data_IF_819794427217
#
_entry.id   IF_819794427217
#
_cell.length_a   1.000
_cell.length_b   1.000
_cell.length_c   1.000
_cell.angle_alpha   90.00
_cell.angle_beta   90.00
_cell.angle_gamma   90.00
#
_symmetry.space_group_name_H-M   'P 1'
#
loop_
_entity.id
_entity.type
_entity.pdbx_description
1 polymer ?
#
# COMPACT_ATOMS: atom_id res chain seq x y z
N UNK A 1 -11.22 14.40 -28.23
CA UNK A 1 -11.55 13.04 -26.90
C UNK A 1 -10.09 13.38 -26.35
N UNK A 2 -10.42 12.49 -25.00
CA UNK A 2 -8.43 12.24 -24.13
C UNK A 2 -8.58 10.85 -24.10
N UNK A 3 -7.32 10.63 -24.16
CA UNK A 3 -6.98 9.53 -24.57
C UNK A 3 -5.39 8.69 -23.45
N UNK A 4 -5.37 7.71 -23.28
CA UNK A 4 -4.44 7.24 -22.74
C UNK A 4 -3.17 7.22 -23.62
N UNK A 5 -2.00 7.98 -23.36
CA UNK A 5 -0.97 7.73 -24.66
C UNK A 5 0.62 8.05 -23.87
N UNK A 6 0.63 6.95 -23.25
CA UNK A 6 1.97 6.53 -22.25
C UNK A 6 3.51 6.84 -23.23
N UNK A 7 3.22 6.33 -24.49
CA UNK A 7 4.46 6.52 -25.10
C UNK A 7 5.02 7.74 -25.71
N UNK A 8 4.49 8.66 -25.46
CA UNK A 8 4.71 9.98 -25.82
C UNK A 8 5.48 11.06 -24.71
N UNK A 9 5.10 10.24 -23.35
CA UNK A 9 5.03 11.03 -22.18
C UNK A 9 6.79 11.48 -21.38
N UNK A 10 7.58 11.96 -22.40
CA UNK A 10 9.12 12.64 -22.15
C UNK A 10 9.09 12.97 -20.92
N UNK A 11 8.38 13.29 -20.18
CA UNK A 11 8.69 14.03 -18.56
C UNK A 11 8.34 13.13 -17.36
N UNK A 12 9.00 12.82 -16.67
CA UNK A 12 8.66 12.38 -15.44
C UNK A 12 8.00 12.09 -14.42
N UNK A 13 7.24 11.06 -14.43
CA UNK A 13 6.03 10.67 -13.80
C UNK A 13 5.73 10.91 -12.66
N UNK A 14 5.88 11.93 -11.95
CA UNK A 14 5.80 12.69 -10.14
C UNK A 14 5.15 13.95 -10.37
N UNK A 15 4.05 14.33 -9.68
CA UNK A 15 3.39 14.83 -9.05
C UNK A 15 3.17 14.34 -7.51
N UNK A 16 3.41 15.37 -6.49
CA UNK A 16 2.99 14.65 -5.02
C UNK A 16 1.64 13.73 -4.91
N UNK A 17 0.56 14.02 -5.56
CA UNK A 17 -0.34 12.97 -5.61
C UNK A 17 -0.52 11.63 -6.85
N UNK A 18 0.76 11.68 -7.39
CA UNK A 18 0.26 10.71 -8.70
C UNK A 18 -0.72 10.93 -10.00
N UNK A 19 -0.62 12.13 -9.99
CA UNK A 19 -1.13 13.01 -11.31
C UNK A 19 -0.51 12.74 -12.17
N UNK A 20 -0.57 12.69 -13.79
CA UNK A 20 -0.05 13.32 -14.78
C UNK A 20 -0.56 14.50 -15.38
N UNK A 21 0.41 15.40 -15.67
CA UNK A 21 0.19 16.39 -16.38
C UNK A 21 0.66 16.14 -17.85
N UNK A 22 -0.02 16.42 -18.60
CA UNK A 22 0.19 16.39 -19.87
C UNK A 22 -1.40 17.01 -20.17
N UNK A 23 -1.50 18.22 -21.03
CA UNK A 23 -2.88 18.89 -20.98
C UNK A 23 -3.96 19.14 -21.98
N UNK A 24 -3.77 18.99 -22.91
CA UNK A 24 -4.53 18.88 -23.95
C UNK A 24 -5.44 17.53 -24.61
N UNK A 25 -4.52 16.37 -24.71
CA UNK A 25 -5.60 15.22 -24.54
C UNK A 25 -5.21 13.66 -24.36
N UNK A 26 -4.60 13.70 -22.76
CA UNK A 26 -4.25 12.93 -22.03
C UNK A 26 -5.33 12.42 -21.03
N UNK A 27 -5.54 11.34 -20.62
CA UNK A 27 -6.61 10.50 -19.79
C UNK A 27 -5.90 10.78 -18.40
N UNK A 28 -6.31 11.37 -17.26
CA UNK A 28 -5.37 11.89 -15.81
C UNK A 28 -6.43 11.09 -14.74
N UNK A 29 -6.01 9.49 -14.71
CA UNK A 29 -6.55 8.74 -13.84
C UNK A 29 -5.52 8.25 -13.01
N UNK A 30 -5.39 7.70 -12.12
CA UNK A 30 -4.36 6.32 -12.03
C UNK A 30 -5.01 5.05 -12.64
N UNK A 31 -3.35 4.69 -13.20
CA UNK A 31 -3.67 3.57 -14.54
C UNK A 31 -3.85 2.38 -13.65
N UNK A 32 -3.76 2.33 -12.41
CA UNK A 32 -3.86 0.72 -11.74
C UNK A 32 -2.79 -0.14 -12.72
N UNK A 33 -1.81 -0.07 -12.76
CA UNK A 33 -0.86 -1.21 -12.76
C UNK A 33 -0.75 -2.06 -11.90
N UNK A 34 -0.66 -3.42 -12.89
CA UNK A 34 0.41 -4.63 -11.75
C UNK A 34 1.30 -3.96 -11.17
N UNK A 35 2.53 -3.23 -11.73
CA UNK A 35 3.70 -2.62 -11.07
C UNK A 35 4.31 -1.67 -11.53
N UNK A 36 4.06 -0.45 -10.86
CA UNK A 36 4.60 0.64 -11.61
C UNK A 36 6.47 1.05 -11.86
N UNK A 37 6.78 0.16 -11.37
CA UNK A 37 8.46 0.30 -11.63
C UNK A 37 8.69 -0.46 -12.81
N UNK A 38 7.95 -1.33 -13.38
CA UNK A 38 8.39 -2.35 -14.76
C UNK A 38 7.59 -3.57 -15.36
N UNK A 39 6.45 -3.69 -14.69
CA UNK A 39 4.96 -4.01 -15.39
C UNK A 39 3.90 -2.97 -15.06
N UNK A 40 3.69 -2.66 -16.21
CA UNK A 40 2.76 -1.18 -16.69
C UNK A 40 1.42 -2.10 -17.24
N UNK A 41 0.94 -3.61 -17.33
CA UNK A 41 0.20 -3.85 -17.59
C UNK A 41 -0.84 -3.24 -17.00
N UNK A 42 -2.13 -3.74 -17.19
CA UNK A 42 -3.50 -2.73 -16.37
C UNK A 42 -3.85 -3.89 -15.97
N UNK A 43 -4.53 -3.16 -14.82
CA UNK A 43 -5.73 -4.14 -13.67
C UNK A 43 -7.55 -4.38 -14.62
N UNK A 44 -7.77 -5.36 -13.92
CA UNK A 44 -8.97 -5.35 -14.45
C UNK A 44 -10.51 -4.36 -14.79
N UNK A 45 -10.14 -3.64 -13.54
CA UNK A 45 -10.54 -2.15 -13.55
C UNK A 45 -10.15 -0.69 -13.94
N UNK A 46 -8.76 -0.98 -14.60
CA UNK A 46 -8.30 0.15 -14.93
C UNK A 46 -9.31 0.92 -15.88
N UNK A 47 -9.21 2.77 -15.38
CA UNK A 47 -9.84 3.39 -16.56
C UNK A 47 -8.87 3.56 -17.56
N UNK A 48 -8.28 2.86 -17.82
CA UNK A 48 -7.17 2.79 -19.01
C UNK A 48 -7.08 2.14 -20.01
N UNK A 49 -7.94 0.98 -20.12
CA UNK A 49 -8.68 -0.09 -20.68
C UNK A 49 -9.07 0.47 -21.93
N UNK A 50 -9.25 -0.31 -22.99
CA UNK A 50 -10.09 0.79 -24.56
C UNK A 50 -9.63 2.14 -24.47
N UNK A 51 -8.25 2.72 -23.98
CA UNK A 51 -8.55 4.10 -23.55
C UNK A 51 -7.26 4.75 -24.07
N UNK A 52 -6.73 4.11 -25.19
CA UNK A 52 -5.01 4.60 -26.00
C UNK A 52 -5.78 5.15 -27.38
N UNK A 53 -5.23 4.96 -28.07
CA UNK A 53 -4.95 5.87 -29.91
C UNK A 53 -6.01 5.84 -30.12
N UNK A 54 -6.92 6.49 -30.66
CA UNK A 54 -8.53 6.20 -31.50
C UNK A 54 -8.39 5.83 -32.89
N UNK A 55 -6.79 5.99 -33.53
CA UNK A 55 -6.30 5.95 -34.99
C UNK A 55 -5.91 4.40 -35.33
N UNK A 56 -5.44 3.74 -34.20
CA UNK A 56 -4.88 2.26 -33.66
C UNK A 56 -5.72 1.74 -33.22
N UNK A 57 -6.53 0.25 -33.38
CA UNK A 57 -6.52 -0.92 -32.70
C UNK A 57 -5.43 -1.83 -32.40
N UNK A 58 -6.38 -2.28 -31.30
CA UNK A 58 -6.16 -3.97 -30.52
C UNK A 58 -6.44 -4.52 -31.64
N UNK A 59 -5.67 -6.11 -31.54
CA UNK A 59 -5.63 -7.42 -32.28
C UNK A 59 -7.70 -7.76 -31.86
N UNK A 60 -7.99 -7.65 -31.09
CA UNK A 60 -9.48 -7.84 -30.71
C UNK A 60 -10.35 -6.74 -31.50
N UNK A 61 -9.93 -5.52 -31.84
CA UNK A 61 -10.68 -4.83 -32.33
C UNK A 61 -11.30 -3.18 -31.58
N UNK A 62 -11.09 -3.50 -30.50
CA UNK A 62 -10.93 -2.18 -29.41
C UNK A 62 -9.58 -1.04 -29.78
N UNK A 63 -10.13 -0.22 -29.27
CA UNK A 63 -8.50 1.07 -29.16
C UNK A 63 -7.59 0.58 -28.80
N UNK A 64 -6.52 0.82 -29.28
CA UNK A 64 -5.39 0.18 -29.44
C UNK A 64 -4.23 0.84 -27.78
N UNK A 65 -3.96 0.20 -27.11
CA UNK A 65 -3.51 0.34 -25.35
C UNK A 65 -2.78 -0.50 -24.82
N UNK A 66 -2.10 -0.45 -23.46
CA UNK A 66 -1.53 -1.27 -22.40
C UNK A 66 -2.46 -2.34 -22.04
N UNK A 67 -3.77 -2.44 -22.21
CA UNK A 67 -4.40 -3.21 -21.49
C UNK A 67 -4.48 -4.67 -22.10
N UNK A 68 -5.26 -5.45 -21.89
CA UNK A 68 -5.48 -7.29 -21.79
C UNK A 68 -4.96 -7.85 -23.68
N UNK A 69 -4.85 -6.74 -24.97
CA UNK A 69 -4.17 -7.45 -25.51
C UNK A 69 -2.66 -6.55 -26.16
N UNK A 70 -2.60 -5.76 -24.85
CA UNK A 70 -1.20 -4.60 -25.11
C UNK A 70 -0.23 -4.48 -26.30
N UNK A 71 -0.27 -3.98 -26.67
CA UNK A 71 0.84 -3.02 -27.50
C UNK A 71 0.76 -3.85 -29.00
N UNK A 72 1.79 -3.12 -30.00
CA UNK A 72 2.13 -3.14 -31.26
C UNK A 72 1.81 -4.61 -31.72
N UNK A 73 2.23 -5.57 -30.43
CA UNK A 73 2.79 -7.14 -30.99
C UNK A 73 1.61 -7.83 -30.29
N UNK A 74 0.70 -7.75 -29.52
CA UNK A 74 -0.56 -8.05 -29.46
C UNK A 74 -0.57 -9.22 -28.49
N UNK A 75 0.56 -9.55 -27.38
CA UNK A 75 0.60 -10.29 -25.83
C UNK A 75 -0.73 -10.48 -25.49
N UNK A 76 -1.06 -11.57 -25.19
CA UNK A 76 -2.16 -11.33 -24.31
C UNK A 76 -1.81 -11.70 -22.84
N UNK A 77 -2.59 -11.05 -21.69
CA UNK A 77 -1.92 -11.59 -20.24
C UNK A 77 -3.27 -11.21 -19.88
N UNK A 78 -3.99 -12.19 -18.51
CA UNK A 78 -4.95 -12.33 -17.66
C UNK A 78 -4.86 -10.75 -17.13
N UNK A 79 -6.29 -10.15 -16.85
CA UNK A 79 -6.51 -9.11 -15.85
C UNK A 79 -6.30 -9.74 -14.45
N UNK A 80 -6.09 -8.77 -13.36
CA UNK A 80 -5.80 -9.37 -12.19
C UNK A 80 -6.33 -8.05 -11.68
N UNK A 81 -7.63 -8.52 -10.60
CA UNK A 81 -8.10 -7.89 -9.38
C UNK A 81 -7.70 -7.93 -8.62
N UNK A 82 -6.59 -6.94 -7.73
CA UNK A 82 -5.73 -7.39 -6.85
C UNK A 82 -6.80 -6.43 -5.65
N UNK A 83 -6.89 -6.68 -4.43
CA UNK A 83 -7.45 -5.88 -3.33
C UNK A 83 -6.50 -4.53 -3.22
N UNK A 84 -7.04 -3.71 -2.80
CA UNK A 84 -6.57 -2.46 -2.91
C UNK A 84 -5.41 -2.66 -1.86
N UNK A 85 -4.41 -1.34 -1.59
CA UNK A 85 -3.91 -1.16 -1.25
C UNK A 85 -4.09 -0.46 0.42
N UNK A 86 -3.76 -1.16 1.75
CA UNK A 86 -4.05 -1.03 2.88
C UNK A 86 -3.62 0.67 3.25
N UNK A 87 -4.28 1.10 4.30
CA UNK A 87 -4.23 2.62 4.68
C UNK A 87 -2.68 2.60 5.23
N UNK A 88 -2.01 3.75 4.91
CA UNK A 88 -1.11 3.43 5.13
C UNK A 88 -0.63 5.14 5.79
N UNK A 89 0.46 5.55 6.47
CA UNK A 89 0.81 6.73 7.33
C UNK A 89 -0.14 7.00 8.18
N UNK A 90 -1.10 6.11 8.73
CA UNK A 90 -2.21 6.71 10.07
C UNK A 90 -1.08 7.30 11.46
N UNK A 91 -1.97 8.53 11.57
CA UNK A 91 -1.40 8.96 12.54
C UNK A 91 -3.06 9.78 13.26
N UNK A 92 -2.90 10.17 14.58
CA UNK A 92 -4.16 9.87 15.75
C UNK A 92 -3.02 11.42 16.27
N UNK A 93 -4.64 12.03 16.44
CA UNK A 93 -4.24 13.59 17.47
C UNK A 93 -5.33 13.48 18.45
N UNK A 94 -5.26 13.49 19.21
CA UNK A 94 -6.36 13.54 20.18
C UNK A 94 -6.24 14.84 21.22
N UNK A 95 -7.67 15.31 21.40
CA UNK A 95 -8.00 16.55 21.86
C UNK A 95 -9.58 16.69 23.12
N UNK A 96 -8.92 16.33 24.34
CA UNK A 96 -10.14 16.22 25.25
C UNK A 96 -10.41 14.72 24.90
N UNK A 97 -11.21 13.67 25.09
CA UNK A 97 -11.83 12.74 24.92
C UNK A 97 -12.04 12.70 23.38
N UNK A 98 -11.91 13.43 22.30
CA UNK A 98 -12.24 13.21 21.02
C UNK A 98 -10.94 12.62 20.16
N UNK A 99 -10.74 11.57 19.45
CA UNK A 99 -9.66 11.37 18.62
C UNK A 99 -9.81 11.71 17.31
N UNK A 100 -9.11 12.47 16.51
CA UNK A 100 -9.50 12.40 14.89
C UNK A 100 -7.93 11.67 14.46
N UNK A 101 -8.29 10.50 13.45
CA UNK A 101 -7.57 9.72 12.89
C UNK A 101 -7.41 10.33 11.31
N UNK A 102 -5.78 10.63 10.82
CA UNK A 102 -5.92 10.71 9.08
C UNK A 102 -4.46 9.83 8.76
N UNK A 103 -4.82 9.67 7.47
CA UNK A 103 -3.94 8.33 6.89
C UNK A 103 -3.96 9.15 5.53
N UNK A 104 -2.83 8.38 5.14
CA UNK A 104 -2.60 8.78 2.87
C UNK A 104 -3.88 8.05 2.40
N UNK A 105 -4.09 9.03 1.34
CA UNK A 105 -5.35 8.98 0.51
C UNK A 105 -5.06 7.45 -0.48
N UNK A 106 -6.17 6.83 -0.67
CA UNK A 106 -5.36 5.70 -1.53
C UNK A 106 -5.75 6.32 -3.25
N UNK A 107 -5.15 6.07 -4.28
CA UNK A 107 -5.52 7.04 -5.30
C UNK A 107 -6.01 6.18 -6.36
N UNK A 108 -5.94 4.52 -6.62
CA UNK A 108 -6.42 3.71 -7.33
C UNK A 108 -7.90 3.73 -7.65
N UNK A 109 -8.23 3.57 -8.62
CA UNK A 109 -8.99 4.04 -9.45
C UNK A 109 -10.84 3.50 -9.49
N UNK A 110 -10.43 2.72 -9.20
CA UNK A 110 -11.08 1.29 -8.63
C UNK A 110 -11.58 1.49 -6.68
N UNK A 111 -11.08 2.06 -5.98
CA UNK A 111 -11.27 2.32 -4.65
C UNK A 111 -12.60 2.98 -3.93
N UNK A 112 -12.93 2.16 -3.71
CA UNK A 112 -14.31 2.69 -2.74
C UNK A 112 -14.34 3.29 -1.62
N UNK A 113 -14.15 2.75 -0.37
CA UNK A 113 -14.28 3.30 0.77
C UNK A 113 -13.03 2.35 1.48
N UNK A 114 -12.85 3.41 2.94
CA UNK A 114 -11.85 2.88 4.03
C UNK A 114 -13.34 2.23 5.08
N UNK A 115 -12.68 1.24 5.88
CA UNK A 115 -13.44 0.35 6.91
C UNK A 115 -12.01 0.66 8.12
N UNK A 116 -12.95 1.65 9.13
CA UNK A 116 -12.14 1.28 10.55
C UNK A 116 -12.85 0.36 11.83
N UNK A 117 -12.00 -0.13 11.74
CA UNK A 117 -12.36 -1.10 13.02
C UNK A 117 -11.51 -0.38 14.07
N UNK A 118 -12.16 -1.30 15.54
CA UNK A 118 -11.49 -0.90 17.32
C UNK A 118 -12.12 -1.93 17.78
N UNK A 119 -10.89 -1.74 18.87
CA UNK A 119 -11.37 -2.75 20.27
C UNK A 119 -10.53 -2.09 21.56
N UNK A 120 -10.65 -2.98 22.69
CA UNK A 120 -9.97 -2.64 23.84
C UNK A 120 -8.60 -3.57 24.06
N UNK A 121 -8.78 -4.74 22.98
CA UNK A 121 -7.83 -5.69 23.10
C UNK A 121 -6.94 -5.60 22.25
N UNK A 122 -5.77 -5.74 22.03
CA UNK A 122 -4.27 -5.70 20.80
C UNK A 122 -4.63 -6.62 20.23
N UNK A 123 -4.18 -7.08 18.77
CA UNK A 123 -4.42 -7.98 17.70
C UNK A 123 -5.78 -8.54 17.37
N UNK A 124 -6.96 -7.71 17.41
CA UNK A 124 -8.32 -8.02 17.74
C UNK A 124 -8.11 -8.25 15.74
N UNK A 125 -8.84 -9.25 15.56
CA UNK A 125 -9.47 -9.47 14.32
C UNK A 125 -10.35 -8.35 13.71
N UNK A 126 -10.02 -7.38 12.59
CA UNK A 126 -10.53 -6.59 12.17
C UNK A 126 -11.65 -6.88 11.03
N UNK A 127 -12.44 -7.44 11.87
CA UNK A 127 -13.85 -8.19 11.30
C UNK A 127 -15.33 -7.47 11.18
N UNK A 128 -16.61 -7.69 11.08
CA UNK A 128 -17.59 -7.31 10.99
C UNK A 128 -17.99 -6.87 12.31
N UNK A 129 -17.45 -7.38 13.50
CA UNK A 129 -17.69 -7.15 15.00
C UNK A 129 -16.81 -6.25 15.57
N UNK A 130 -15.79 -5.51 15.06
CA UNK A 130 -15.26 -4.57 15.11
C UNK A 130 -15.55 -3.32 14.64
N UNK A 131 -16.00 -3.30 13.41
CA UNK A 131 -16.06 -2.21 12.85
C UNK A 131 -17.28 -1.05 13.38
N UNK A 132 -16.49 0.15 13.75
CA UNK A 132 -16.28 1.11 14.01
C UNK A 132 -17.08 2.59 13.31
N UNK A 133 -16.84 2.22 11.70
CA UNK A 133 -17.69 2.45 10.89
C UNK A 133 -16.65 2.82 9.14
N UNK A 134 -17.40 3.35 8.34
CA UNK A 134 -16.87 3.73 7.12
C UNK A 134 -16.81 5.21 6.99
N UNK A 135 -15.90 5.55 5.90
CA UNK A 135 -15.58 6.67 5.59
C UNK A 135 -14.24 7.25 4.11
N UNK A 136 -14.98 7.45 3.11
CA UNK A 136 -14.26 8.02 1.46
C UNK A 136 -13.53 9.26 1.99
N UNK A 137 -13.74 9.82 3.63
CA UNK A 137 -12.28 10.98 3.55
C UNK A 137 -11.02 10.23 3.96
N UNK A 138 -10.18 10.66 4.17
CA UNK A 138 -8.62 10.54 4.89
C UNK A 138 -8.75 10.35 6.22
N UNK A 139 -10.04 11.36 6.62
CA UNK A 139 -9.95 11.19 8.66
C UNK A 139 -11.09 11.13 9.08
N UNK A 140 -11.07 10.23 10.29
CA UNK A 140 -11.95 9.61 10.90
C UNK A 140 -11.94 9.96 12.52
N UNK A 141 -13.42 11.15 13.04
CA UNK A 141 -12.83 10.97 14.92
C UNK A 141 -13.78 10.02 15.06
N UNK A 142 -13.38 9.64 16.15
CA UNK A 142 -13.95 8.84 17.39
C UNK A 142 -13.92 9.23 18.47
N UNK A 143 -15.54 9.74 19.12
CA UNK A 143 -15.28 9.63 21.21
C UNK A 143 -14.86 8.53 21.79
N UNK A 144 -13.77 8.67 21.97
CA UNK A 144 -13.11 7.42 23.07
C UNK A 144 -13.60 7.68 24.49
N UNK A 145 -14.61 7.43 24.79
CA UNK A 145 -14.83 7.41 26.15
C UNK A 145 -13.99 6.86 27.49
N UNK A 146 -13.63 8.50 27.90
CA UNK A 146 -12.45 8.11 29.19
C UNK A 146 -12.68 6.88 29.84
N UNK A 147 -11.71 6.27 30.30
CA UNK A 147 -10.91 5.66 31.30
C UNK A 147 -10.64 3.82 30.83
N UNK A 148 -9.98 3.72 31.74
CA UNK A 148 -8.90 2.53 31.91
C UNK A 148 -8.57 1.55 30.67
N UNK A 149 -7.58 1.85 30.28
CA UNK A 149 -7.08 0.77 29.17
C UNK A 149 -6.83 1.35 27.91
N UNK A 150 -5.74 0.77 27.45
CA UNK A 150 -5.76 0.98 25.93
C UNK A 150 -6.52 0.73 24.74
N UNK A 151 -7.37 1.71 24.08
CA UNK A 151 -7.73 1.22 22.83
C UNK A 151 -7.21 1.15 21.22
N UNK A 152 -7.52 -0.02 20.72
CA UNK A 152 -6.68 -0.24 19.41
C UNK A 152 -7.72 0.35 18.22
N UNK A 153 -6.85 0.59 16.76
CA UNK A 153 -7.90 1.12 15.93
C UNK A 153 -6.93 0.82 14.73
N UNK A 154 -7.46 0.32 13.46
CA UNK A 154 -7.38 -0.22 12.43
C UNK A 154 -8.07 0.20 11.15
N UNK A 155 -7.26 0.11 10.23
CA UNK A 155 -8.39 0.23 8.98
C UNK A 155 -8.12 -0.85 7.96
N UNK A 156 -8.98 -0.87 7.22
CA UNK A 156 -8.63 -1.50 5.38
C UNK A 156 -9.56 -0.61 4.41
N UNK A 157 -8.88 -0.90 3.75
CA UNK A 157 -9.40 -0.75 2.34
C UNK A 157 -10.31 -1.60 1.53
N UNK A 158 -11.50 -0.65 0.89
CA UNK A 158 -12.47 -1.66 0.22
C UNK A 158 -12.27 -1.13 -1.05
N UNK A 159 -12.22 -1.94 -2.70
CA UNK A 159 -12.88 -1.05 -3.87
C UNK A 159 -13.96 -1.70 -4.35
N UNK A 160 -14.08 -1.18 -5.50
CA UNK A 160 -16.23 -1.35 -5.94
C UNK A 160 -16.12 -2.24 -6.29
N UNK A 161 -15.72 -3.54 -6.07
CA UNK A 161 -15.84 -4.84 -6.17
C UNK A 161 -15.54 -5.82 -5.01
N UNK A 162 -15.10 -5.55 -3.86
CA UNK A 162 -15.60 -6.02 -2.89
C UNK A 162 -14.13 -6.94 -2.09
N UNK A 163 -12.98 -6.34 -3.04
CA UNK A 163 -11.67 -7.13 -2.51
C UNK A 163 -11.50 -6.30 -0.90
N UNK A 164 -10.87 -6.59 -0.27
CA UNK A 164 -10.08 -5.55 0.82
C UNK A 164 -9.11 -6.39 1.18
N UNK A 165 -8.38 -4.80 1.49
CA UNK A 165 -6.70 -4.72 2.03
C UNK A 165 -6.49 -6.08 2.88
N UNK A 166 -4.96 -6.25 3.36
CA UNK A 166 -4.66 -6.39 4.45
C UNK A 166 -5.12 -5.48 5.61
N UNK A 167 -5.52 -6.20 6.78
CA UNK A 167 -5.32 -4.84 7.98
C UNK A 167 -3.95 -3.52 7.60
N UNK A 168 -4.36 -2.25 8.54
CA UNK A 168 -3.78 -1.34 9.11
C UNK A 168 -2.70 -2.03 9.74
N UNK A 169 -1.51 -0.74 10.19
CA UNK A 169 -1.03 -0.95 11.87
C UNK A 169 -2.36 -1.13 12.74
N UNK A 170 -2.21 -1.13 13.87
CA UNK A 170 -3.15 -1.10 14.79
C UNK A 170 -2.31 0.61 15.24
N UNK A 171 -2.91 1.38 15.59
CA UNK A 171 -3.19 2.32 16.38
C UNK A 171 -3.28 2.51 17.96
N UNK A 172 -2.34 2.58 18.85
CA UNK A 172 -2.52 1.95 20.51
C UNK A 172 -3.05 3.69 20.47
N UNK A 173 -4.12 3.92 21.30
CA UNK A 173 -4.41 5.22 22.32
C UNK A 173 -4.60 4.67 23.74
N UNK A 174 -3.34 5.69 24.39
CA UNK A 174 -3.36 5.22 25.67
C UNK A 174 -3.82 6.59 26.80
N UNK A 175 -4.08 6.06 27.87
CA UNK A 175 -4.80 7.18 28.45
C UNK A 175 -3.56 7.66 29.19
N UNK A 176 -3.42 9.31 29.48
CA UNK A 176 -2.41 9.99 30.06
C UNK A 176 -2.89 10.43 31.26
N UNK A 177 -1.73 9.86 32.43
CA UNK A 177 -2.25 9.89 34.31
C UNK A 177 -2.13 10.32 34.98
N UNK A 178 -2.12 11.90 34.59
CA UNK A 178 -2.05 12.86 35.97
C UNK A 178 -3.02 14.82 35.47
N UNK A 179 -4.13 14.59 35.87
CA UNK A 179 -4.86 15.77 36.41
C UNK A 179 -4.94 17.07 34.89
N UNK A 180 -5.83 15.95 33.52
CA UNK A 180 -6.38 16.68 32.79
C UNK A 180 -5.39 16.54 31.28
N UNK A 181 -6.44 15.33 30.50
CA UNK A 181 -6.61 15.71 28.83
C UNK A 181 -5.09 15.46 28.42
N UNK A 182 -5.38 14.05 27.47
CA UNK A 182 -4.15 13.64 26.99
C UNK A 182 -4.60 12.09 26.81
N UNK A 183 -4.56 11.52 25.40
CA UNK A 183 -4.15 10.55 24.78
C UNK A 183 -3.05 10.37 24.05
N UNK A 184 -2.49 9.09 24.44
CA UNK A 184 -0.77 9.52 23.10
C UNK A 184 -1.11 8.30 22.73
N UNK A 185 -0.43 8.34 21.16
CA UNK A 185 -0.39 7.42 20.24
C UNK A 185 0.94 6.53 20.17
N UNK A 186 0.95 5.61 20.70
CA UNK A 186 1.96 4.64 20.41
C UNK A 186 2.01 3.88 18.72
N UNK A 187 3.43 3.93 18.48
CA UNK A 187 3.44 3.59 17.19
C UNK A 187 4.00 2.54 17.45
N UNK A 188 4.16 1.71 16.64
CA UNK A 188 5.18 0.34 16.49
C UNK A 188 6.01 -0.13 15.78
N UNK A 189 6.92 -0.82 15.48
CA UNK A 189 7.77 -1.89 14.49
C UNK A 189 6.50 -2.30 13.62
N UNK A 190 6.93 -1.47 12.47
CA UNK A 190 6.02 -3.22 11.43
C UNK A 190 6.66 -2.95 9.85
N UNK A 191 6.70 -4.50 9.73
CA UNK A 191 6.82 -4.93 7.77
C UNK A 191 5.62 -4.76 7.07
N UNK A 192 5.41 -3.97 6.00
CA UNK A 192 3.63 -4.35 5.72
C UNK A 192 4.25 -5.05 4.60
N UNK A 193 2.65 -6.02 4.20
CA UNK A 193 2.81 -6.24 2.62
C UNK A 193 3.40 -5.61 1.80
N UNK A 194 3.73 -6.54 0.77
CA UNK A 194 4.21 -6.01 -0.62
C UNK A 194 3.09 -5.77 -1.45
N UNK A 195 3.06 -4.66 -2.07
CA UNK A 195 2.48 -4.39 -3.07
C UNK A 195 2.81 -3.55 -4.40
N UNK A 196 2.16 -4.48 -5.26
CA UNK A 196 1.21 -5.60 -5.55
C UNK A 196 1.59 -7.04 -4.88
N UNK A 197 0.72 -8.03 -5.18
CA UNK A 197 0.86 -9.12 -4.47
C UNK A 197 -0.19 -10.05 -4.94
N UNK A 198 -0.38 -10.75 -5.94
CA UNK A 198 0.96 -11.28 -6.57
C UNK A 198 2.04 -10.28 -7.48
N UNK A 199 3.49 -10.20 -7.64
CA UNK A 199 3.62 -9.67 -8.83
C UNK A 199 4.43 -9.42 -9.55
N UNK A 200 4.56 -8.53 -10.48
CA UNK A 200 5.12 -9.19 -12.03
C UNK A 200 6.09 -7.21 -12.40
N UNK A 201 7.49 -7.73 -13.14
CA UNK A 201 8.32 -7.65 -12.31
C UNK A 201 8.66 -7.41 -11.17
N UNK A 202 8.32 -6.43 -10.71
CA UNK A 202 8.30 -5.36 -9.58
C UNK A 202 7.39 -5.48 -8.50
N UNK A 203 7.43 -4.74 -7.30
CA UNK A 203 6.88 -4.68 -5.89
C UNK A 203 7.22 -3.64 -5.03
N UNK A 204 7.04 -2.91 -4.31
CA UNK A 204 7.06 -2.17 -3.37
C UNK A 204 6.93 -2.71 -1.84
N UNK A 205 7.74 -3.03 -1.00
CA UNK A 205 8.08 -3.19 0.29
C UNK A 205 8.16 -1.81 1.16
N UNK A 206 6.66 -1.86 2.11
CA UNK A 206 6.95 -0.82 2.70
C UNK A 206 6.87 -1.48 4.25
N UNK A 207 8.23 -0.30 5.18
CA UNK A 207 8.33 -0.45 6.65
C UNK A 207 7.80 0.62 7.22
N UNK A 208 7.39 0.50 9.24
CA UNK A 208 7.69 1.23 9.63
C UNK A 208 8.67 1.18 11.25
N UNK A 209 9.59 2.53 11.35
CA UNK A 209 10.50 2.36 12.98
C UNK A 209 9.71 3.21 14.20
N UNK A 210 9.64 2.46 14.87
CA UNK A 210 9.00 3.62 16.08
C UNK A 210 10.15 4.17 16.33
N UNK A 211 11.08 3.80 16.68
CA UNK A 211 12.72 4.57 17.10
C UNK A 211 13.40 4.28 16.27
N UNK A 212 14.68 5.34 16.38
CA UNK A 212 15.94 5.44 15.43
C UNK A 212 16.49 3.64 15.29
N UNK A 213 17.11 3.23 14.16
CA UNK A 213 17.70 1.77 14.40
C UNK A 213 18.61 1.25 13.15
N UNK A 214 19.33 0.26 12.97
CA UNK A 214 19.87 0.11 11.81
C UNK A 214 18.90 -0.83 11.29
N UNK A 215 18.39 -0.57 10.29
CA UNK A 215 17.52 -1.59 9.18
C UNK A 215 18.29 -2.34 8.36
N UNK A 216 17.76 -3.51 8.72
CA UNK A 216 18.43 -4.63 8.07
C UNK A 216 17.01 -5.76 7.26
N UNK A 217 16.74 -5.22 5.36
CA UNK A 217 15.87 -5.42 4.93
C UNK A 217 16.15 -6.43 3.96
N UNK A 218 15.78 -7.63 3.67
CA UNK A 218 16.46 -9.04 2.73
C UNK A 218 15.57 -9.92 2.58
N UNK A 219 15.63 -10.41 1.30
CA UNK A 219 14.76 -11.23 0.33
C UNK A 219 15.49 -12.43 0.25
N UNK A 220 14.50 -13.69 0.60
CA UNK A 220 14.78 -14.73 0.47
C UNK A 220 14.24 -15.60 -0.24
N UNK A 221 13.85 -16.68 -0.89
CA UNK A 221 13.91 -17.92 -1.44
C UNK A 221 13.45 -18.49 -0.06
N UNK A 222 11.88 -19.58 -0.69
CA UNK A 222 11.36 -20.10 0.35
C UNK A 222 12.26 -21.35 1.02
N UNK A 223 13.14 -21.77 0.68
CA UNK A 223 14.29 -22.68 1.42
C UNK A 223 15.63 -21.90 2.25
N UNK A 224 15.02 -20.57 2.28
CA UNK A 224 15.95 -19.25 3.16
C UNK A 224 17.59 -18.82 2.58
N UNK A 225 17.69 -19.44 1.53
CA UNK A 225 18.69 -18.76 0.59
C UNK A 225 18.72 -17.01 0.36
N UNK A 226 19.42 -16.74 0.59
CA UNK A 226 19.58 -15.24 0.62
C UNK A 226 19.47 -14.60 -0.66
N UNK A 227 18.43 -13.83 -1.64
CA UNK A 227 18.49 -13.41 -2.82
C UNK A 227 19.29 -11.80 -2.90
N UNK A 228 18.72 -10.97 -1.97
CA UNK A 228 19.09 -9.38 -1.97
C UNK A 228 18.89 -9.16 -0.80
N UNK A 229 19.86 -8.01 -0.32
CA UNK A 229 19.68 -7.08 0.14
C UNK A 229 19.03 -5.61 0.23
N UNK A 230 18.07 -5.19 0.23
CA UNK A 230 17.26 -4.23 0.15
C UNK A 230 17.48 -3.40 0.46
N UNK A 231 18.11 -3.54 1.58
CA UNK A 231 18.79 -2.05 2.62
C UNK A 231 19.34 -2.68 3.91
N UNK A 232 20.46 -1.39 4.13
CA UNK A 232 21.16 -2.19 5.53
C UNK A 232 21.92 -0.53 5.97
N UNK A 233 21.01 0.24 6.68
CA UNK A 233 21.71 1.47 6.85
C UNK A 233 21.22 2.42 8.26
N UNK A 234 21.31 2.79 9.07
CA UNK A 234 20.68 3.52 10.06
C UNK A 234 19.44 4.31 10.07
N UNK A 235 18.29 4.43 10.32
CA UNK A 235 17.35 5.05 9.77
C UNK A 235 16.84 5.73 11.17
N UNK A 236 15.88 7.03 11.27
CA UNK A 236 15.24 7.84 12.65
C UNK A 236 14.00 7.16 12.44
N UNK A 237 12.82 7.36 13.33
CA UNK A 237 11.32 6.61 13.55
C UNK A 237 10.99 7.40 12.42
N UNK A 238 10.10 6.14 11.27
CA UNK A 238 9.25 7.02 10.13
C UNK A 238 8.55 5.63 9.72
N UNK A 239 7.89 6.03 8.53
CA UNK A 239 7.68 4.69 7.25
C UNK A 239 8.56 5.11 6.43
N UNK A 240 8.98 3.89 5.74
CA UNK A 240 10.07 3.88 4.44
C UNK A 240 9.45 2.89 4.13
N UNK A 241 9.74 2.50 2.43
CA UNK A 241 9.88 1.95 1.25
C UNK A 241 11.06 1.53 0.79
N UNK A 242 10.94 0.61 -0.20
CA UNK A 242 11.91 -0.17 -0.63
C UNK A 242 11.09 -0.82 -2.05
N UNK A 243 11.87 -0.25 -3.19
CA UNK A 243 11.46 -1.20 -4.27
C UNK A 243 12.48 -3.09 -4.32
N UNK A 244 11.56 -3.31 -5.10
CA UNK A 244 12.38 -5.29 -5.59
C UNK A 244 11.55 -5.52 -6.73
N UNK A 245 12.67 -6.33 -7.38
CA UNK A 245 12.34 -6.67 -8.11
C UNK A 245 12.96 -7.87 -8.85
N UNK A 246 11.91 -9.00 -9.16
CA UNK A 246 11.78 -10.20 -9.76
C UNK A 246 12.39 -11.23 -10.93
N UNK A 247 13.14 -9.51 -11.38
CA UNK A 247 14.16 -9.81 -12.18
C UNK A 247 15.16 -11.16 -12.58
N UNK A 248 15.29 -12.07 -13.26
CA UNK A 248 15.98 -13.21 -13.32
C UNK A 248 15.80 -14.44 -12.22
N UNK A 249 14.33 -14.38 -11.56
CA UNK A 249 14.11 -14.86 -10.94
C UNK A 249 13.10 -15.87 -11.29
N UNK A 250 12.88 -17.21 -10.85
CA UNK A 250 11.49 -17.90 -11.35
C UNK A 250 10.42 -17.56 -10.71
N UNK A 251 9.23 -18.12 -11.35
CA UNK A 251 7.81 -17.73 -10.93
C UNK A 251 7.79 -18.66 -9.34
N UNK A 252 7.39 -18.00 -8.37
CA UNK A 252 7.07 -18.68 -7.27
C UNK A 252 7.00 -17.87 -5.70
N UNK A 253 7.02 -18.38 -4.76
CA UNK A 253 6.64 -17.80 -3.80
C UNK A 253 7.94 -17.54 -2.68
N UNK A 254 8.68 -16.01 -2.64
CA UNK A 254 9.86 -15.40 -2.31
C UNK A 254 9.34 -14.86 -0.38
N UNK A 255 10.86 -14.80 0.60
CA UNK A 255 10.36 -14.20 2.01
C UNK A 255 11.17 -13.07 1.94
N UNK A 256 10.42 -11.90 2.58
CA UNK A 256 11.12 -11.27 2.66
C UNK A 256 11.09 -10.40 4.37
N UNK A 257 12.50 -10.25 5.11
CA UNK A 257 12.62 -10.18 6.18
C UNK A 257 12.78 -9.08 6.59
N UNK A 258 12.11 -8.23 7.71
CA UNK A 258 13.00 -6.90 8.63
C UNK A 258 13.46 -7.85 9.87
N UNK A 259 14.93 -6.75 10.04
CA UNK A 259 15.77 -6.87 11.00
C UNK A 259 15.66 -5.40 11.57
N UNK A 260 15.60 -5.05 12.86
CA UNK A 260 16.02 -3.60 12.83
C UNK A 260 16.63 -3.96 14.49
N UNK A 261 17.89 -3.18 14.44
CA UNK A 261 18.66 -3.21 15.71
C UNK A 261 19.11 -1.79 16.17
N UNK A 262 18.71 -1.57 17.46
CA UNK A 262 18.96 -0.43 17.86
C UNK A 262 20.24 0.28 17.97
N UNK A 263 20.65 1.76 18.00
CA UNK A 263 22.10 2.06 18.62
C UNK A 263 22.92 1.61 19.51
N UNK A 264 22.08 0.51 20.37
CA UNK A 264 22.71 -0.09 21.74
C UNK A 264 23.57 -1.55 20.66
N UNK A 265 23.18 -1.68 19.70
CA UNK A 265 23.26 -2.97 18.93
C UNK A 265 22.32 -4.49 19.27
N UNK A 266 21.29 -4.12 19.87
CA UNK A 266 20.11 -4.90 20.50
C UNK A 266 19.40 -5.28 19.03
N UNK A 267 18.76 -6.29 18.97
CA UNK A 267 17.43 -6.44 17.97
C UNK A 267 16.70 -6.22 18.82
N UNK A 268 15.28 -5.25 18.10
CA UNK A 268 14.45 -5.13 18.27
C UNK A 268 13.14 -4.69 18.09
N UNK A 269 13.19 -5.68 16.57
CA UNK A 269 11.89 -5.85 16.02
C UNK A 269 12.92 -6.66 15.07
N UNK A 270 12.10 -8.21 14.89
CA UNK A 270 12.37 -8.51 13.23
C UNK A 270 10.37 -9.17 13.02
N UNK A 271 10.57 -9.36 11.43
CA UNK A 271 9.01 -9.94 11.12
C UNK A 271 9.65 -10.22 9.78
N UNK A 272 8.69 -11.71 9.12
CA UNK A 272 9.15 -12.25 7.80
C UNK A 272 7.73 -11.95 7.41
N UNK A 273 7.47 -11.60 6.09
CA UNK A 273 6.36 -11.55 4.98
C UNK A 273 6.52 -12.63 3.75
N UNK A 274 5.47 -13.16 3.50
CA UNK A 274 5.48 -13.89 2.12
C UNK A 274 4.82 -13.02 0.55
N UNK A 275 6.13 -12.92 -0.23
CA UNK A 275 5.51 -12.86 -1.98
C UNK A 275 5.25 -13.59 -2.58
N UNK A 276 4.34 -13.51 -3.66
CA UNK A 276 4.49 -14.26 -5.05
C UNK A 276 4.58 -13.31 -6.04
N UNK A 277 5.93 -14.25 -7.02
CA UNK A 277 6.53 -13.43 -8.01
C UNK A 277 5.39 -14.43 -9.03
N UNK A 278 4.86 -13.87 -10.31
CA UNK A 278 4.75 -14.45 -11.33
C UNK A 278 5.40 -13.96 -12.77
N UNK A 279 5.98 -14.24 -13.52
CA UNK A 279 6.24 -14.40 -15.13
C UNK A 279 5.47 -14.47 -15.88
#
# INVERSE_FOLDING_TARGET
>A
MRFNNFWSNGRHYRTEDGSVVDSISNIIRFPMFVNEDKDYHLQEYSPLIDAGDTLAKDKDGTRSDIGLYGGPYGTTYPYLDLAPLEPRGITATVTGDTTQLNWKRNHESDFKHYLVYGDTTQGFNADSTHLIGTTTDTTFTKIIPGFSGSYYISFKSEDNHGNISDASEEIRIVPVGVKGEGHEVAMDYRLFQNYPNPFNPGTVIGFRLKEEGRVQLTVYTLTGEKIKELRDEPLSAGYYESSFTGEGLSSGIYLYKLNVISPAGLPVYTDIKKMMFLK
#
